data_IF_589928900735
#
_entry.id   IF_589928900735
#
_cell.length_a   1.000
_cell.length_b   1.000
_cell.length_c   1.000
_cell.angle_alpha   90.00
_cell.angle_beta   90.00
_cell.angle_gamma   90.00
#
_symmetry.space_group_name_H-M   'P 1'
#
loop_
_entity.id
_entity.type
_entity.pdbx_description
1 polymer ?
#
# COMPACT_ATOMS: atom_id res chain seq x y z
N UNK A 1 -6.94 35.02 48.92
CA UNK A 1 -6.28 35.41 48.00
C UNK A 1 -6.30 33.99 46.78
N UNK A 2 -7.03 34.09 45.99
CA UNK A 2 -6.87 32.85 44.97
C UNK A 2 -5.93 32.68 44.00
N UNK A 3 -5.01 31.80 44.32
CA UNK A 3 -4.41 31.66 43.07
C UNK A 3 -5.17 30.47 42.19
N UNK A 4 -5.70 30.63 40.88
CA UNK A 4 -6.51 29.57 40.62
C UNK A 4 -5.35 28.33 39.50
N UNK A 5 -5.04 27.43 40.11
CA UNK A 5 -4.30 26.10 39.70
C UNK A 5 -4.63 26.09 38.56
N UNK A 6 -4.64 26.38 36.97
CA UNK A 6 -5.03 25.98 35.92
C UNK A 6 -4.32 24.63 35.40
N UNK A 7 -4.85 23.89 35.92
CA UNK A 7 -4.52 21.98 35.58
C UNK A 7 -4.50 22.35 34.12
N UNK A 8 -3.22 22.42 33.69
CA UNK A 8 -3.00 22.55 32.10
C UNK A 8 -3.60 20.99 32.01
N UNK A 9 -4.54 19.94 31.51
CA UNK A 9 -4.94 19.19 30.54
C UNK A 9 -3.89 19.34 30.18
N UNK A 10 -2.78 18.66 29.90
CA UNK A 10 -2.07 17.98 28.78
C UNK A 10 -2.97 16.92 27.94
N UNK A 11 -3.49 17.72 26.87
CA UNK A 11 -3.87 16.99 26.07
C UNK A 11 -2.79 16.16 25.34
N UNK A 12 -2.82 15.35 25.40
CA UNK A 12 -1.75 14.71 24.48
C UNK A 12 -2.51 13.86 23.93
N UNK A 13 -2.61 14.64 22.31
CA UNK A 13 -3.49 14.69 21.53
C UNK A 13 -2.42 13.16 20.89
N UNK A 14 -3.33 12.04 20.54
CA UNK A 14 -3.05 10.82 20.66
C UNK A 14 -2.34 11.11 18.80
N UNK A 15 -0.84 10.08 19.65
CA UNK A 15 0.66 10.20 18.90
C UNK A 15 0.26 10.14 16.65
N UNK A 16 0.41 11.06 16.14
CA UNK A 16 0.08 11.03 14.47
C UNK A 16 -1.04 11.41 14.55
N UNK A 17 -0.76 13.12 13.96
CA UNK A 17 -2.37 13.51 13.07
C UNK A 17 -2.33 12.51 11.77
N UNK A 18 -3.24 11.54 12.02
CA UNK A 18 -3.55 10.43 11.07
C UNK A 18 -4.48 11.16 10.51
N UNK A 19 -4.23 12.01 9.72
CA UNK A 19 -5.15 12.87 8.71
C UNK A 19 -6.03 11.77 8.22
N UNK A 20 -7.50 11.99 8.71
CA UNK A 20 -8.19 10.82 8.61
C UNK A 20 -8.45 11.00 7.12
N UNK A 21 -7.84 9.55 6.60
CA UNK A 21 -8.15 9.08 5.25
C UNK A 21 -10.02 9.10 4.46
N UNK A 22 -9.97 9.53 3.83
CA UNK A 22 -11.03 9.81 3.35
C UNK A 22 -11.65 9.42 1.90
N UNK A 23 -12.87 8.97 1.95
CA UNK A 23 -13.00 8.10 0.41
C UNK A 23 -13.68 6.84 0.78
N UNK A 24 -14.64 6.54 -0.36
CA UNK A 24 -14.91 5.25 -0.66
C UNK A 24 -14.01 4.58 -0.96
N UNK A 25 -12.83 4.43 -1.71
CA UNK A 25 -11.65 3.88 -1.86
C UNK A 25 -11.22 2.47 -0.62
N UNK A 26 -11.26 3.63 0.67
CA UNK A 26 -10.57 2.83 1.29
C UNK A 26 -11.37 1.08 1.79
N UNK A 27 -12.83 1.23 1.39
CA UNK A 27 -13.11 -0.41 1.35
C UNK A 27 -12.89 -1.52 0.84
N UNK A 28 -12.05 -0.86 -0.08
CA UNK A 28 -11.00 -1.73 -1.00
C UNK A 28 -9.57 -1.86 -0.75
N UNK A 29 -8.95 -1.55 0.44
CA UNK A 29 -7.63 -1.36 0.89
C UNK A 29 -7.59 -1.50 2.23
N UNK A 30 -6.49 -2.29 2.56
CA UNK A 30 -5.87 -2.03 4.07
C UNK A 30 -4.47 -1.80 4.67
N UNK A 31 -4.73 -0.57 5.19
CA UNK A 31 -3.91 0.41 5.72
C UNK A 31 -2.55 -0.77 6.62
N UNK A 32 -1.89 -1.34 5.92
CA UNK A 32 -0.72 -2.40 6.45
C UNK A 32 -0.25 -1.69 8.07
N UNK A 33 -0.11 -0.76 7.81
CA UNK A 33 0.97 0.24 9.17
C UNK A 33 0.20 -0.02 10.32
N UNK A 34 -1.32 0.03 10.28
CA UNK A 34 -1.96 0.28 11.43
C UNK A 34 -1.78 -1.32 12.06
N UNK A 35 -1.44 -2.54 11.40
CA UNK A 35 -1.72 -3.51 11.82
C UNK A 35 -0.53 -4.09 11.98
N UNK A 36 1.12 -3.37 12.34
CA UNK A 36 2.45 -3.93 12.36
C UNK A 36 2.72 -4.55 13.70
N UNK A 37 1.88 -4.57 14.69
CA UNK A 37 2.19 -4.97 16.15
C UNK A 37 1.30 -6.55 15.89
N UNK A 38 0.98 -6.74 15.30
CA UNK A 38 0.12 -8.20 15.35
C UNK A 38 0.97 -8.98 14.60
N UNK A 39 2.32 -8.72 14.11
CA UNK A 39 3.24 -9.33 12.91
C UNK A 39 4.58 -9.30 13.55
N UNK A 40 4.95 -10.71 13.49
CA UNK A 40 6.29 -10.92 14.40
C UNK A 40 7.20 -10.70 13.18
N UNK A 41 8.63 -10.45 13.87
CA UNK A 41 9.67 -8.96 12.58
C UNK A 41 9.97 -10.53 12.00
N UNK A 42 10.36 -10.15 10.86
CA UNK A 42 11.05 -11.27 9.85
C UNK A 42 12.46 -11.73 10.13
N UNK A 43 12.75 -12.67 10.43
CA UNK A 43 13.56 -13.26 10.73
C UNK A 43 14.20 -14.40 9.39
N UNK A 44 15.46 -13.81 8.74
CA UNK A 44 16.06 -14.21 7.44
C UNK A 44 15.59 -13.86 6.22
N UNK A 45 14.85 -12.51 5.91
CA UNK A 45 14.51 -11.66 4.68
C UNK A 45 14.86 -10.43 4.53
N UNK A 46 16.11 -9.96 5.69
CA UNK A 46 16.33 -8.66 5.71
C UNK A 46 17.23 -8.40 4.46
N UNK A 47 17.93 -9.31 3.48
CA UNK A 47 18.40 -8.92 2.15
C UNK A 47 17.39 -8.21 0.69
N UNK A 48 16.11 -9.07 1.18
CA UNK A 48 15.31 -8.98 0.09
C UNK A 48 14.82 -7.78 0.33
N UNK A 49 14.37 -7.22 1.65
CA UNK A 49 13.61 -6.09 2.44
C UNK A 49 14.85 -4.94 2.07
N UNK A 50 15.99 -4.79 1.83
CA UNK A 50 16.81 -3.71 1.41
C UNK A 50 16.93 -3.72 0.40
N UNK A 51 16.64 -4.62 -0.69
CA UNK A 51 17.06 -4.52 -1.93
C UNK A 51 15.35 -3.82 -2.21
N UNK A 52 14.18 -4.33 -1.64
CA UNK A 52 12.57 -3.61 -1.80
C UNK A 52 12.95 -1.85 -1.69
N UNK A 53 13.38 -1.30 -0.44
CA UNK A 53 14.03 -0.31 -0.12
C UNK A 53 14.64 0.62 -1.41
N UNK A 54 15.65 -0.30 -1.60
CA UNK A 54 16.61 0.18 -2.72
C UNK A 54 15.57 0.52 -4.14
N UNK A 55 14.99 -0.69 -4.84
CA UNK A 55 14.16 -0.04 -5.65
C UNK A 55 13.11 0.84 -5.45
N UNK A 56 12.26 1.00 -4.43
CA UNK A 56 11.42 2.11 -4.68
C UNK A 56 11.86 3.21 -3.74
N UNK A 57 12.88 3.61 -3.70
CA UNK A 57 13.81 4.66 -3.55
C UNK A 57 14.59 5.35 -4.95
N UNK A 58 14.33 4.70 -5.95
CA UNK A 58 15.13 5.24 -7.11
C UNK A 58 13.43 6.54 -7.99
N UNK A 59 14.30 6.61 -8.61
CA UNK A 59 13.25 8.24 -9.05
C UNK A 59 12.95 7.45 -10.30
N UNK A 60 13.39 6.30 -11.00
CA UNK A 60 12.39 5.68 -12.26
C UNK A 60 12.56 4.37 -11.71
N UNK A 61 11.61 3.75 -12.26
CA UNK A 61 11.72 1.99 -12.38
C UNK A 61 11.19 1.29 -10.69
N UNK A 62 10.82 2.56 -10.14
CA UNK A 62 10.54 2.63 -8.32
C UNK A 62 9.82 1.34 -7.90
N UNK A 63 8.88 0.37 -8.90
CA UNK A 63 8.14 -0.17 -8.35
C UNK A 63 8.33 -1.83 -8.39
N UNK A 64 8.80 -2.41 -7.01
CA UNK A 64 9.43 -3.72 -6.94
C UNK A 64 8.18 -4.94 -7.19
N UNK A 65 8.82 -5.99 -7.89
CA UNK A 65 7.44 -7.23 -8.12
C UNK A 65 8.46 -8.13 -7.00
N UNK A 66 7.77 -9.26 -6.68
CA UNK A 66 8.28 -9.95 -5.62
C UNK A 66 7.58 -11.47 -6.34
N UNK A 67 8.15 -12.64 -6.74
CA UNK A 67 8.28 -13.55 -7.27
C UNK A 67 8.55 -14.87 -6.42
N UNK A 68 7.29 -15.44 -6.59
CA UNK A 68 7.59 -16.43 -5.36
C UNK A 68 6.26 -17.63 -5.62
N UNK A 69 6.44 -18.67 -4.46
CA UNK A 69 5.34 -19.39 -4.72
C UNK A 69 4.28 -19.19 -3.30
N UNK A 70 3.35 -19.28 -3.46
CA UNK A 70 1.97 -18.34 -2.36
C UNK A 70 2.85 -19.32 -0.60
N UNK A 71 2.43 -18.22 0.05
CA UNK A 71 2.88 -18.55 1.56
C UNK A 71 4.26 -18.54 1.83
N UNK A 72 5.29 -18.11 0.80
CA UNK A 72 6.58 -17.72 1.13
C UNK A 72 6.88 -16.68 1.22
N UNK A 73 6.38 -16.10 2.69
CA UNK A 73 6.55 -14.79 2.93
C UNK A 73 7.19 -13.42 2.07
N UNK A 74 5.82 -13.64 1.28
CA UNK A 74 5.63 -12.12 0.30
C UNK A 74 4.86 -11.26 1.45
N UNK A 75 3.69 -11.50 1.91
CA UNK A 75 3.11 -10.66 3.13
C UNK A 75 4.13 -10.38 4.39
N UNK A 76 4.81 -11.18 4.78
CA UNK A 76 5.88 -11.04 5.53
C UNK A 76 6.84 -9.90 5.65
N UNK A 77 7.41 -9.52 3.93
CA UNK A 77 8.23 -8.56 3.52
C UNK A 77 7.30 -7.39 3.57
N UNK A 78 6.09 -7.20 3.19
CA UNK A 78 5.25 -6.04 3.26
C UNK A 78 5.45 -5.08 4.56
N UNK A 79 4.72 -6.71 6.06
CA UNK A 79 4.78 -5.52 7.22
C UNK A 79 6.24 -5.79 7.49
N UNK A 80 7.43 -6.03 7.08
CA UNK A 80 8.65 -5.49 8.02
C UNK A 80 8.86 -4.01 7.23
N UNK A 81 8.44 -3.76 6.18
CA UNK A 81 8.71 -2.75 5.66
C UNK A 81 7.75 -1.23 6.11
N UNK A 82 6.21 -2.01 6.47
CA UNK A 82 5.72 -1.21 7.00
C UNK A 82 6.34 -0.58 8.72
N UNK A 83 6.91 -1.99 8.95
CA UNK A 83 7.61 -1.65 10.45
C UNK A 83 8.86 -0.50 10.33
N UNK A 84 9.19 -0.63 9.61
CA UNK A 84 10.75 0.05 8.69
C UNK A 84 10.42 1.64 9.11
N UNK A 85 9.02 2.06 8.27
CA UNK A 85 8.51 3.17 7.99
C UNK A 85 7.76 3.79 9.35
N UNK A 86 7.47 2.89 10.43
CA UNK A 86 6.91 3.52 11.42
C UNK A 86 8.41 3.44 12.20
N UNK A 87 9.40 2.98 12.60
CA UNK A 87 10.39 3.17 13.61
C UNK A 87 11.05 3.83 12.67
N UNK A 88 11.09 4.73 11.71
CA UNK A 88 11.85 5.97 10.73
C UNK A 88 13.19 5.39 10.34
N UNK A 89 13.23 3.93 10.17
CA UNK A 89 14.34 3.51 9.34
C UNK A 89 14.23 3.19 8.69
N UNK A 90 13.66 4.18 7.43
CA UNK A 90 14.12 4.07 5.73
C UNK A 90 14.46 5.40 5.32
N UNK A 91 14.87 5.41 3.72
CA UNK A 91 15.67 6.66 3.26
C UNK A 91 14.37 7.76 3.25
N UNK A 92 14.50 9.05 3.23
CA UNK A 92 13.87 10.74 3.31
C UNK A 92 12.83 9.72 2.57
N UNK A 93 12.72 9.61 1.18
CA UNK A 93 11.99 9.33 0.09
C UNK A 93 10.49 8.59 0.65
N UNK A 94 10.90 7.53 1.32
CA UNK A 94 10.19 6.80 1.91
C UNK A 94 9.50 6.84 3.53
N UNK A 95 9.68 8.50 3.95
CA UNK A 95 9.53 8.83 5.41
C UNK A 95 8.18 9.01 5.25
N UNK A 96 7.35 8.49 6.51
CA UNK A 96 5.57 8.76 6.34
C UNK A 96 5.11 7.53 5.56
N UNK A 97 5.28 7.12 4.37
CA UNK A 97 4.67 6.24 3.73
C UNK A 97 3.61 5.02 4.13
N UNK A 98 2.62 5.39 4.03
CA UNK A 98 1.36 4.40 4.15
C UNK A 98 1.46 3.17 2.79
N UNK A 99 1.38 2.12 3.56
CA UNK A 99 1.70 0.93 2.60
C UNK A 99 -0.21 0.38 2.67
N UNK A 100 -0.76 0.50 1.89
CA UNK A 100 -2.16 0.19 0.93
C UNK A 100 -2.15 -1.03 0.79
N UNK A 101 -2.63 -2.25 1.20
CA UNK A 101 -2.95 -3.66 0.40
C UNK A 101 -4.05 -3.45 0.43
N UNK A 102 -4.19 -4.04 -1.57
CA UNK A 102 -5.21 -3.98 -2.67
C UNK A 102 -6.21 -5.41 -2.11
N UNK A 103 -7.51 -5.29 -1.77
CA UNK A 103 -8.35 -6.28 -1.52
C UNK A 103 -8.63 -6.66 -3.33
N UNK A 104 -8.39 -7.63 -3.90
CA UNK A 104 -8.75 -7.54 -5.39
C UNK A 104 -10.10 -8.34 -5.11
N UNK A 105 -11.27 -9.18 -4.00
CA UNK A 105 -11.96 -9.70 -3.71
C UNK A 105 -13.25 -8.76 -3.66
N UNK A 106 -12.54 -7.71 -2.81
CA UNK A 106 -13.78 -6.81 -2.47
C UNK A 106 -13.79 -5.76 -3.66
N UNK A 107 -12.61 -5.65 -4.43
CA UNK A 107 -13.13 -4.93 -5.82
C UNK A 107 -14.04 -5.17 -6.88
N UNK A 108 -14.14 -6.61 -6.65
CA UNK A 108 -14.58 -7.42 -8.08
C UNK A 108 -16.09 -7.65 -7.35
N UNK A 109 -16.12 -8.09 -5.71
CA UNK A 109 -17.52 -8.25 -5.34
C UNK A 109 -18.47 -7.43 -5.58
N UNK A 110 -19.66 -7.65 -6.13
CA UNK A 110 -20.95 -7.15 -6.66
C UNK A 110 -20.67 -6.21 -7.73
N UNK A 111 -19.82 -6.17 -8.51
CA UNK A 111 -19.21 -5.24 -10.18
C UNK A 111 -20.21 -6.75 -11.19
N UNK A 112 -21.19 -5.98 -11.99
CA UNK A 112 -22.12 -6.67 -13.40
C UNK A 112 -20.94 -6.22 -14.03
N UNK A 113 -20.35 -5.32 -14.44
CA UNK A 113 -19.75 -4.98 -15.44
C UNK A 113 -18.50 -4.52 -14.82
N UNK A 114 -17.47 -4.48 -16.75
CA UNK A 114 -15.90 -4.64 -16.88
C UNK A 114 -15.62 -3.12 -16.20
N UNK A 115 -16.81 -1.77 -16.26
CA UNK A 115 -16.69 -0.67 -16.01
C UNK A 115 -16.87 0.12 -14.43
N UNK A 116 -17.57 -0.99 -13.87
CA UNK A 116 -17.74 -1.00 -12.23
C UNK A 116 -16.61 -1.36 -11.80
N UNK A 117 -15.70 -2.42 -12.26
CA UNK A 117 -14.05 -2.58 -11.54
C UNK A 117 -13.15 -1.72 -11.85
N UNK A 118 -13.31 -0.94 -13.09
CA UNK A 118 -12.54 -0.29 -13.50
C UNK A 118 -12.44 1.46 -12.76
N UNK A 119 -13.71 1.94 -12.31
CA UNK A 119 -14.32 2.95 -11.80
C UNK A 119 -13.77 2.67 -10.22
N UNK A 120 -13.69 1.68 -10.02
CA UNK A 120 -13.33 0.95 -8.20
C UNK A 120 -11.67 1.19 -8.28
N UNK A 121 -11.23 0.23 -8.94
CA UNK A 121 -9.78 0.88 -9.10
C UNK A 121 -9.07 1.94 -9.39
N UNK A 122 -9.49 3.00 -9.91
CA UNK A 122 -9.79 4.22 -10.22
C UNK A 122 -9.28 5.29 -9.09
N UNK A 123 -10.88 4.64 -8.21
CA UNK A 123 -11.22 5.42 -7.17
C UNK A 123 -9.87 4.83 -6.30
N UNK A 124 -9.15 4.08 -6.24
CA UNK A 124 -8.30 3.13 -5.06
C UNK A 124 -7.07 4.25 -5.60
N UNK A 125 -6.83 4.59 -6.66
CA UNK A 125 -5.41 4.86 -7.21
C UNK A 125 -5.26 6.41 -7.14
N UNK A 126 -6.35 6.95 -7.48
CA UNK A 126 -6.87 8.34 -6.93
C UNK A 126 -6.47 8.64 -5.52
N UNK A 127 -7.47 7.72 -4.75
CA UNK A 127 -7.51 7.71 -3.59
C UNK A 127 -5.69 7.88 -2.78
N UNK A 128 -5.55 6.54 -2.70
CA UNK A 128 -3.84 6.18 -2.89
C UNK A 128 -2.62 7.92 -3.21
N UNK A 129 -2.80 8.05 -4.32
CA UNK A 129 -1.96 9.08 -4.75
C UNK A 129 -2.84 10.07 -3.88
N UNK A 130 -3.81 10.73 -3.59
CA UNK A 130 -4.05 11.72 -2.65
C UNK A 130 -3.22 11.45 -1.31
N UNK A 131 -3.05 10.33 -0.98
CA UNK A 131 -2.89 9.74 0.61
C UNK A 131 -1.31 9.81 0.82
N UNK A 132 -0.40 10.78 -0.86
CA UNK A 132 0.75 10.53 -0.67
C UNK A 132 1.42 10.99 0.39
N UNK A 133 2.87 10.49 1.34
CA UNK A 133 3.45 9.49 0.56
C UNK A 133 2.85 7.91 0.69
N UNK A 134 2.37 7.11 -0.18
CA UNK A 134 1.80 6.14 -0.20
C UNK A 134 2.25 4.89 -1.16
N UNK A 135 2.49 3.67 -0.64
CA UNK A 135 2.67 2.46 -1.26
C UNK A 135 1.67 1.64 -1.74
N UNK A 136 0.93 1.38 -2.96
CA UNK A 136 0.03 0.39 -3.00
C UNK A 136 0.73 -1.42 -3.34
N UNK A 137 0.42 -1.62 -2.47
CA UNK A 137 0.67 -2.92 -2.65
C UNK A 137 -0.57 -4.17 -3.10
N UNK A 138 0.22 -4.94 -4.53
CA UNK A 138 -0.98 -5.90 -4.74
C UNK A 138 -0.14 -7.32 -5.15
N UNK A 139 -1.44 -7.88 -3.92
CA UNK A 139 -0.49 -9.14 -4.44
C UNK A 139 -1.56 -9.87 -5.70
N UNK A 140 -1.01 -11.24 -5.76
CA UNK A 140 -1.08 -11.78 -7.27
C UNK A 140 -1.61 -10.91 -8.64
N UNK A 141 -0.94 -10.00 -9.06
CA UNK A 141 -0.77 -8.82 -9.89
C UNK A 141 -1.24 -9.40 -10.86
N UNK A 142 -0.40 -10.34 -11.52
CA UNK A 142 -1.03 -11.37 -12.55
C UNK A 142 -2.21 -11.48 -12.54
N UNK A 143 -3.14 -11.44 -11.84
CA UNK A 143 -4.66 -11.56 -12.04
C UNK A 143 -5.13 -10.04 -12.58
N UNK A 144 -4.87 -8.78 -12.45
CA UNK A 144 -5.30 -7.81 -13.30
C UNK A 144 -4.23 -7.29 -14.16
N UNK A 145 -3.26 -7.62 -14.61
CA UNK A 145 -2.42 -6.99 -15.61
C UNK A 145 -2.82 -8.18 -16.53
N UNK A 146 -3.49 -9.40 -17.06
CA UNK A 146 -4.10 -9.80 -17.70
C UNK A 146 -2.49 -10.20 -18.91
N UNK A 147 -1.98 -11.49 -18.18
CA UNK A 147 -1.25 -12.28 -18.85
C UNK A 147 -1.14 -12.36 -20.12
N UNK A 148 -1.81 -11.79 -21.28
CA UNK A 148 -1.66 -12.14 -22.38
C UNK A 148 -2.46 -13.19 -23.21
N UNK A 149 -3.76 -13.43 -22.12
CA UNK A 149 -4.93 -14.54 -22.45
C UNK A 149 -5.69 -13.39 -22.18
N UNK A 150 -6.48 -13.47 -23.73
CA UNK A 150 -7.51 -13.02 -23.92
C UNK A 150 -8.68 -14.02 -23.44
N UNK A 151 -8.98 -14.04 -22.68
CA UNK A 151 -10.35 -15.16 -21.59
C UNK A 151 -11.70 -13.82 -21.80
N UNK A 152 -12.39 -14.12 -22.07
CA UNK A 152 -13.62 -13.25 -22.23
C UNK A 152 -14.44 -13.25 -20.30
N UNK A 153 -13.99 -12.07 -19.51
CA UNK A 153 -13.59 -12.19 -18.12
C UNK A 153 -12.48 -12.43 -17.68
N UNK A 154 -11.12 -11.96 -18.23
CA UNK A 154 -10.00 -11.47 -17.39
C UNK A 154 -10.52 -10.33 -17.49
N UNK A 155 -10.37 -9.45 -16.19
CA UNK A 155 -10.19 -7.81 -16.21
C UNK A 155 -8.25 -7.45 -16.24
N UNK A 156 -8.36 -6.95 -17.47
CA UNK A 156 -6.89 -6.05 -17.95
C UNK A 156 -6.87 -4.31 -17.27
N UNK A 157 -6.38 -4.53 -16.27
CA UNK A 157 -6.55 -3.87 -15.54
C UNK A 157 -4.94 -2.50 -15.86
N UNK A 158 -4.14 -3.43 -16.76
CA UNK A 158 -2.65 -2.36 -17.24
C UNK A 158 -2.74 -1.14 -17.98
N UNK A 159 -3.61 -0.82 -18.70
CA UNK A 159 -4.33 0.62 -18.82
C UNK A 159 -4.23 1.40 -17.98
N UNK A 160 -5.28 1.32 -17.06
CA UNK A 160 -5.22 1.89 -16.03
C UNK A 160 -4.35 2.13 -14.97
N UNK A 161 -3.66 1.18 -14.73
CA UNK A 161 -2.42 1.25 -13.80
C UNK A 161 -1.29 2.24 -14.26
N UNK A 162 -1.17 1.70 -15.69
CA UNK A 162 0.44 2.70 -16.64
C UNK A 162 0.39 3.76 -16.36
N UNK A 163 -0.33 4.86 -16.30
CA UNK A 163 -0.70 6.01 -15.98
C UNK A 163 -0.03 6.19 -14.45
N UNK A 164 0.25 5.44 -13.58
CA UNK A 164 0.54 6.05 -12.47
C UNK A 164 1.51 5.08 -11.86
N UNK A 165 1.96 3.70 -12.72
CA UNK A 165 3.37 3.29 -12.66
C UNK A 165 4.38 4.24 -13.32
N UNK A 166 3.60 5.16 -14.52
CA UNK A 166 4.85 5.90 -15.67
C UNK A 166 5.33 7.15 -14.54
N UNK A 167 4.35 7.61 -13.46
CA UNK A 167 3.98 8.94 -13.17
C UNK A 167 5.34 9.21 -12.17
N UNK A 168 5.17 7.88 -11.10
CA UNK A 168 6.50 7.45 -10.08
C UNK A 168 6.26 8.36 -8.57
N UNK A 169 4.91 9.19 -8.83
CA UNK A 169 4.00 9.23 -7.51
C UNK A 169 3.59 8.69 -6.39
N UNK A 170 2.84 7.55 -7.09
CA UNK A 170 2.33 6.75 -6.48
C UNK A 170 3.67 5.48 -6.68
N UNK A 171 3.88 4.89 -6.05
CA UNK A 171 4.78 3.59 -5.59
C UNK A 171 3.49 2.40 -5.56
N UNK A 172 4.04 1.39 -6.43
CA UNK A 172 3.05 0.07 -6.59
C UNK A 172 4.51 -0.70 -5.82
N UNK A 173 4.04 -1.73 -4.89
CA UNK A 173 4.77 -3.27 -4.72
C UNK A 173 3.63 -4.64 -5.31
N UNK A 174 4.16 -5.14 -6.45
CA UNK A 174 3.72 -6.01 -6.96
C UNK A 174 4.22 -7.56 -6.54
N UNK A 175 3.21 -8.33 -6.34
CA UNK A 175 3.88 -9.96 -5.64
C UNK A 175 2.81 -10.77 -6.75
N UNK A 176 3.34 -12.09 -7.04
CA UNK A 176 3.13 -12.98 -8.20
C UNK A 176 3.71 -14.07 -7.84
N UNK A 177 3.46 -15.35 -8.30
CA UNK A 177 3.39 -16.74 -8.38
C UNK A 177 4.33 -16.73 -9.76
#
# INVERSE_FOLDING_TARGET
>A
YEAGGSSAKSNLSPKGNKAKLQGDWLQYVTCINDYIEDYNPIIGRQEELLRTIQILSRKEKNNPLHVGEPGVGKTALVYGLASLIERHEVPECLEGCKIFSLDLGSLIAGTQYRGDFEKRLKAVLDGALAASPAILYIDEIHNIIGAGKIDKGSLDAGNILKPYLEGGKLRFMGATT
#
